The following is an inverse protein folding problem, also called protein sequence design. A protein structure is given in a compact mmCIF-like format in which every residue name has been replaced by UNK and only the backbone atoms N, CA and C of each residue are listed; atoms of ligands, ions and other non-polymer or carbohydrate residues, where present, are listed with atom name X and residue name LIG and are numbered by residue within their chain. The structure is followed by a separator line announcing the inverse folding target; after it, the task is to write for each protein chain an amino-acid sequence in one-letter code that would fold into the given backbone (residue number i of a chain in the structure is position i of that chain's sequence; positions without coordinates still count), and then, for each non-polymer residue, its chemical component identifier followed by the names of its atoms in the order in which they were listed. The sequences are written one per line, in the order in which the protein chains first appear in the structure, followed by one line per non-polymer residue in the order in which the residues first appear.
data_IF_733471930625
#
_entry.id   IF_733471930625
#
_cell.length_a   1.000
_cell.length_b   1.000
_cell.length_c   1.000
_cell.angle_alpha   90.00
_cell.angle_beta   90.00
_cell.angle_gamma   90.00
#
_symmetry.space_group_name_H-M   'P 1'
#
loop_
_entity.id
_entity.type
_entity.pdbx_description
1 polymer ?
#
# COMPACT_ATOMS: atom_id res chain seq x y z
N UNK A 1 1.06 -42.43 -24.86
CA UNK A 1 1.15 -41.05 -23.69
C UNK A 1 2.97 -41.27 -23.31
N UNK A 2 3.54 -40.05 -23.55
CA UNK A 2 4.56 -39.85 -23.15
C UNK A 2 5.25 -40.24 -21.49
N UNK A 3 6.31 -40.57 -21.38
CA UNK A 3 6.51 -41.39 -19.72
C UNK A 3 6.22 -40.06 -18.64
N UNK A 4 5.55 -40.41 -17.78
CA UNK A 4 5.55 -39.55 -16.32
C UNK A 4 6.93 -39.67 -15.78
N UNK A 5 8.00 -38.90 -15.67
CA UNK A 5 8.84 -38.73 -14.85
C UNK A 5 8.32 -38.66 -13.88
N UNK A 6 8.36 -39.70 -12.45
CA UNK A 6 8.39 -39.49 -11.09
C UNK A 6 9.44 -38.84 -10.83
N UNK A 7 8.88 -37.33 -10.61
CA UNK A 7 9.89 -36.33 -9.70
C UNK A 7 11.11 -36.95 -8.32
N UNK A 8 12.14 -37.83 -8.36
CA UNK A 8 12.74 -37.88 -6.80
C UNK A 8 13.84 -37.02 -6.22
N UNK A 9 14.18 -37.66 -4.99
CA UNK A 9 14.76 -36.67 -4.12
C UNK A 9 14.61 -35.03 -4.03
N UNK A 10 15.63 -34.15 -4.07
CA UNK A 10 15.23 -32.84 -3.92
C UNK A 10 14.06 -32.29 -5.20
N UNK A 11 13.75 -32.91 -6.10
CA UNK A 11 13.01 -32.31 -7.06
C UNK A 11 11.65 -32.44 -6.56
N UNK A 12 11.66 -33.53 -6.34
CA UNK A 12 10.31 -33.77 -5.53
C UNK A 12 9.54 -33.11 -4.38
N UNK A 13 10.70 -32.49 -3.90
CA UNK A 13 10.36 -31.68 -2.80
C UNK A 13 10.57 -30.35 -2.70
N UNK A 14 11.11 -29.73 -3.62
CA UNK A 14 11.38 -28.37 -3.90
C UNK A 14 11.25 -27.80 -5.33
N UNK A 15 10.54 -26.49 -5.62
CA UNK A 15 10.98 -26.12 -7.16
C UNK A 15 12.50 -25.13 -7.11
N UNK A 16 13.14 -26.13 -8.61
CA UNK A 16 14.19 -25.57 -8.57
C UNK A 16 13.98 -24.07 -9.57
N UNK A 17 14.88 -22.67 -8.69
CA UNK A 17 14.77 -21.68 -9.29
C UNK A 17 15.59 -21.67 -10.84
N UNK A 18 14.28 -21.43 -11.82
CA UNK A 18 14.97 -21.52 -13.30
C UNK A 18 14.84 -20.84 -14.04
N UNK A 19 13.81 -19.19 -13.62
CA UNK A 19 13.74 -17.89 -14.00
C UNK A 19 13.59 -16.75 -13.06
N UNK A 20 14.03 -15.87 -13.73
CA UNK A 20 14.00 -14.59 -12.78
C UNK A 20 12.22 -13.97 -12.61
N UNK A 21 11.85 -14.16 -11.70
CA UNK A 21 9.79 -13.76 -11.82
C UNK A 21 9.89 -12.69 -12.37
N UNK A 22 9.17 -12.18 -12.89
CA UNK A 22 8.53 -11.31 -13.73
C UNK A 22 8.73 -10.15 -12.54
N UNK A 23 9.27 -9.06 -13.30
CA UNK A 23 9.64 -7.81 -12.01
C UNK A 23 8.09 -7.30 -11.39
N UNK A 24 7.93 -7.38 -10.22
CA UNK A 24 6.59 -6.43 -9.41
C UNK A 24 7.29 -5.67 -8.45
N UNK A 25 6.63 -4.61 -8.48
CA UNK A 25 6.34 -3.70 -6.96
C UNK A 25 5.57 -3.87 -5.85
N UNK A 26 5.88 -4.48 -5.09
CA UNK A 26 5.05 -4.82 -3.49
C UNK A 26 5.20 -3.22 -2.42
N UNK A 27 4.78 -2.59 -2.50
CA UNK A 27 5.33 -1.15 -1.80
C UNK A 27 3.88 -0.75 -0.99
N UNK A 28 4.45 0.15 0.13
CA UNK A 28 3.63 0.41 0.99
C UNK A 28 4.54 2.29 1.02
N UNK A 29 3.29 3.44 0.65
CA UNK A 29 3.30 4.90 0.46
C UNK A 29 3.10 5.69 1.16
N UNK A 30 3.62 6.07 2.35
CA UNK A 30 3.26 6.93 3.90
C UNK A 30 4.05 8.02 3.12
N UNK A 31 2.79 8.78 4.09
CA UNK A 31 2.80 10.47 3.77
C UNK A 31 1.90 11.37 3.74
N UNK A 32 1.91 12.59 4.20
CA UNK A 32 0.75 13.17 4.95
C UNK A 32 -0.37 13.80 3.28
N UNK A 33 -1.41 13.92 3.77
CA UNK A 33 -2.42 14.43 2.64
C UNK A 33 -2.04 15.29 1.75
N UNK A 34 -1.52 14.95 0.55
CA UNK A 34 -0.74 16.21 -0.82
C UNK A 34 0.42 16.04 -1.30
N UNK A 35 1.09 14.95 -0.05
CA UNK A 35 2.32 14.38 -0.84
C UNK A 35 2.73 14.00 -1.75
N UNK A 36 1.73 14.01 -2.84
CA UNK A 36 2.28 12.97 -4.01
C UNK A 36 2.12 11.41 -3.91
N UNK A 37 1.77 10.83 -3.24
CA UNK A 37 1.41 9.27 -2.94
C UNK A 37 0.79 8.90 -4.14
N UNK A 38 -0.50 9.40 -4.64
CA UNK A 38 -1.32 8.68 -5.18
C UNK A 38 -1.20 9.09 -6.56
N UNK A 39 -0.60 10.05 -7.14
CA UNK A 39 -0.07 10.63 -8.41
C UNK A 39 1.41 9.44 -8.81
N UNK A 40 2.06 9.19 -7.80
CA UNK A 40 3.13 8.45 -7.31
C UNK A 40 2.24 6.62 -8.11
N UNK A 41 1.42 6.36 -7.58
CA UNK A 41 0.84 5.29 -7.58
C UNK A 41 -0.07 4.74 -8.97
N UNK A 42 -0.48 5.92 -9.77
CA UNK A 42 -0.86 5.96 -11.06
C UNK A 42 0.13 6.49 -11.60
N UNK A 43 0.84 6.67 -11.58
CA UNK A 43 2.18 6.74 -12.68
C UNK A 43 2.57 5.17 -13.00
N UNK A 44 2.38 4.20 -11.84
CA UNK A 44 2.72 2.73 -12.29
C UNK A 44 2.22 2.01 -13.26
N UNK A 45 2.35 0.86 -14.17
CA UNK A 45 2.38 0.80 -14.88
C UNK A 45 0.56 -0.09 -15.41
N UNK A 46 -0.56 0.04 -16.42
CA UNK A 46 -1.38 -0.23 -16.28
C UNK A 46 -1.55 -1.57 -17.05
N UNK A 47 -3.05 -2.08 -17.00
CA UNK A 47 -4.23 -1.53 -16.71
C UNK A 47 -3.98 -0.89 -14.96
N UNK A 48 -4.35 -0.45 -14.69
CA UNK A 48 -4.91 -0.05 -12.92
C UNK A 48 -6.08 -0.71 -12.82
N UNK A 49 -6.09 -1.25 -11.05
CA UNK A 49 -7.54 -1.03 -10.37
C UNK A 49 -7.18 -0.32 -8.63
N UNK A 50 -7.70 0.42 -8.75
CA UNK A 50 -7.86 1.66 -7.37
C UNK A 50 -9.34 0.97 -6.62
N UNK A 51 -8.72 0.03 -5.84
CA UNK A 51 -9.74 0.23 -4.53
C UNK A 51 -9.73 1.47 -3.56
N UNK A 52 -10.73 2.19 -3.45
CA UNK A 52 -10.59 3.51 -2.71
C UNK A 52 -11.85 3.33 -1.88
N UNK A 53 -11.08 3.65 -0.80
CA UNK A 53 -11.78 3.72 0.74
C UNK A 53 -11.57 5.43 1.25
N UNK A 54 -11.57 6.07 0.62
CA UNK A 54 -11.43 7.84 0.29
C UNK A 54 -11.95 8.27 -0.82
N UNK A 55 -12.71 9.82 -0.44
CA UNK A 55 -13.34 10.28 -1.96
C UNK A 55 -12.17 11.17 -2.75
N UNK A 56 -11.27 11.42 -2.24
CA UNK A 56 -10.43 12.02 -2.80
C UNK A 56 -9.39 11.79 -4.29
N UNK A 57 -9.83 10.91 -4.59
CA UNK A 57 -9.49 10.62 -6.14
C UNK A 57 -9.82 11.47 -7.39
N UNK A 58 -11.07 12.32 -6.77
CA UNK A 58 -11.27 13.40 -8.37
C UNK A 58 -10.58 14.29 -8.43
N UNK A 59 -10.21 14.25 -9.44
CA UNK A 59 -9.22 15.55 -9.76
C UNK A 59 -8.05 14.47 -9.86
N UNK A 60 -7.74 13.87 -9.64
CA UNK A 60 -6.01 13.21 -9.53
C UNK A 60 -6.31 11.99 -10.56
N UNK A 61 -7.06 11.14 -10.95
CA UNK A 61 -6.90 10.22 -11.64
C UNK A 61 -7.40 10.70 -13.05
N UNK A 62 -8.11 11.88 -13.46
CA UNK A 62 -8.47 11.94 -14.37
C UNK A 62 -7.48 12.70 -15.56
N UNK A 63 -6.19 12.99 -14.51
CA UNK A 63 -5.11 13.45 -15.20
C UNK A 63 -4.36 12.20 -16.06
N UNK A 64 -4.53 10.77 -15.62
CA UNK A 64 -3.91 9.59 -16.40
C UNK A 64 -5.06 9.09 -17.33
N UNK A 65 -6.30 9.30 -17.47
CA UNK A 65 -7.25 8.40 -18.16
C UNK A 65 -6.74 8.34 -19.59
N UNK A 66 -6.53 9.36 -20.24
CA UNK A 66 -5.84 9.48 -21.52
C UNK A 66 -4.45 8.80 -22.02
N UNK A 67 -3.99 8.67 -20.97
CA UNK A 67 -2.74 7.53 -20.86
C UNK A 67 -2.93 6.23 -20.45
N UNK A 68 -3.99 5.61 -20.04
CA UNK A 68 -4.00 4.69 -19.08
C UNK A 68 -4.97 4.32 -18.70
N UNK A 69 -5.41 3.12 -19.27
CA UNK A 69 -6.68 2.23 -18.54
C UNK A 69 -6.66 1.84 -16.94
N UNK A 70 -7.88 2.80 -16.35
CA UNK A 70 -7.78 2.66 -15.01
C UNK A 70 -9.62 2.60 -14.16
N UNK A 71 -9.48 1.88 -13.18
CA UNK A 71 -10.76 1.44 -12.79
C UNK A 71 -10.93 1.47 -11.48
N UNK A 72 -12.08 1.80 -11.25
CA UNK A 72 -12.03 2.78 -9.72
C UNK A 72 -13.21 2.11 -9.08
N UNK A 73 -13.29 1.22 -7.97
CA UNK A 73 -14.22 0.88 -7.08
C UNK A 73 -13.80 1.28 -5.83
N UNK A 74 -15.01 2.04 -5.15
CA UNK A 74 -15.21 3.13 -3.76
C UNK A 74 -15.83 2.14 -3.18
N UNK A 75 -15.42 2.20 -2.05
CA UNK A 75 -15.74 1.56 -0.57
C UNK A 75 -16.36 2.57 -0.01
N UNK A 76 -17.86 3.03 0.29
CA UNK A 76 -18.69 4.01 1.08
C UNK A 76 -19.17 3.28 2.00
N UNK A 77 -18.59 3.61 3.07
CA UNK A 77 -19.10 3.14 4.67
C UNK A 77 -20.16 4.22 5.05
N UNK A 78 -20.61 4.55 4.54
CA UNK A 78 -21.67 5.40 4.12
C UNK A 78 -21.77 6.90 4.25
N UNK A 79 -23.10 7.53 3.31
CA UNK A 79 -23.10 8.68 3.49
C UNK A 79 -22.60 9.75 4.65
N UNK A 80 -21.81 10.64 4.38
CA UNK A 80 -21.78 12.01 5.30
C UNK A 80 -22.88 12.17 6.38
N UNK A 81 -22.45 11.78 7.20
CA UNK A 81 -23.64 12.36 8.82
C UNK A 81 -24.21 10.94 8.85
N UNK A 82 -23.85 9.83 8.40
CA UNK A 82 -24.17 8.66 8.74
C UNK A 82 -23.63 7.50 9.75
N UNK A 83 -24.23 7.31 10.65
CA UNK A 83 -23.08 6.45 12.21
C UNK A 83 -22.97 5.35 11.10
N UNK A 84 -21.87 4.79 11.07
CA UNK A 84 -21.37 3.63 10.53
C UNK A 84 -21.32 2.26 11.21
N UNK A 85 -22.58 1.42 10.94
CA UNK A 85 -23.34 0.77 11.65
C UNK A 85 -21.86 -0.56 10.96
N UNK A 86 -21.71 -1.94 12.45
CA UNK A 86 -21.18 -2.79 12.58
C UNK A 86 -21.16 -4.12 11.20
N UNK A 87 -22.51 -3.63 10.99
CA UNK A 87 -23.02 -4.68 9.99
C UNK A 87 -22.89 -4.09 8.47
N UNK A 88 -22.92 -2.63 8.05
CA UNK A 88 -22.28 -2.36 7.09
C UNK A 88 -20.75 -2.59 7.18
N UNK A 89 -19.91 -2.29 8.18
CA UNK A 89 -18.49 -2.49 8.09
C UNK A 89 -18.03 -4.01 7.46
N UNK A 90 -18.80 -4.76 7.96
CA UNK A 90 -18.34 -6.48 7.94
C UNK A 90 -18.87 -6.70 6.44
N UNK A 91 -20.20 -5.82 5.61
CA UNK A 91 -20.66 -6.12 4.34
C UNK A 91 -19.51 -5.16 3.47
N UNK A 92 -18.72 -4.18 3.79
CA UNK A 92 -18.21 -3.77 3.01
C UNK A 92 -16.74 -3.95 3.18
N UNK A 93 -16.75 -4.78 4.21
CA UNK A 93 -15.00 -5.41 4.42
C UNK A 93 -15.59 -7.03 3.29
N UNK A 94 -16.44 -7.59 3.35
CA UNK A 94 -16.05 -8.69 2.75
C UNK A 94 -16.44 -8.49 1.15
N UNK A 95 -17.21 -7.37 1.03
CA UNK A 95 -17.18 -6.94 -0.60
C UNK A 95 -15.85 -7.00 -1.26
N UNK A 96 -15.15 -6.41 -0.58
CA UNK A 96 -13.61 -5.31 -0.71
C UNK A 96 -12.88 -6.68 -1.47
N UNK A 97 -12.97 -7.82 -0.16
CA UNK A 97 -12.41 -9.00 -0.09
C UNK A 97 -12.69 -9.75 -0.96
N UNK A 98 -13.64 -9.67 -1.35
CA UNK A 98 -14.09 -10.36 -2.38
C UNK A 98 -13.85 -9.92 -4.01
N UNK A 99 -14.00 -8.81 -4.23
CA UNK A 99 -13.50 -8.19 -5.70
C UNK A 99 -12.03 -7.97 -5.61
N UNK A 100 -11.24 -7.68 -4.20
CA UNK A 100 -9.60 -8.17 -4.66
C UNK A 100 -9.45 -9.62 -4.90
N UNK A 101 -9.64 -10.66 -4.11
CA UNK A 101 -9.46 -11.75 -4.69
C UNK A 101 -9.52 -12.27 -6.16
N UNK A 102 -10.90 -12.01 -7.15
CA UNK A 102 -11.24 -11.84 -8.13
C UNK A 102 -10.88 -11.37 -9.01
N UNK A 103 -10.30 -9.67 -8.69
CA UNK A 103 -9.41 -9.25 -9.47
C UNK A 103 -7.60 -9.94 -9.52
N UNK A 104 -7.31 -10.26 -8.58
CA UNK A 104 -6.15 -11.10 -8.76
C UNK A 104 -6.40 -12.87 -9.44
N UNK A 105 -7.58 -13.42 -9.45
CA UNK A 105 -7.54 -14.38 -10.07
C UNK A 105 -7.84 -14.54 -11.33
N UNK A 106 -8.26 -13.17 -12.26
CA UNK A 106 -9.12 -12.99 -13.57
C UNK A 106 -7.64 -12.38 -14.11
N UNK A 107 -6.96 -11.73 -13.28
CA UNK A 107 -5.42 -11.38 -14.23
C UNK A 107 -5.83 -10.21 -14.52
N UNK A 108 -7.08 -9.19 -14.27
CA UNK A 108 -7.15 -7.94 -15.20
C UNK A 108 -6.51 -6.68 -14.77
N UNK A 109 -5.42 -6.65 -14.06
CA UNK A 109 -4.95 -5.78 -13.92
C UNK A 109 -3.18 -6.06 -13.75
N UNK A 110 -2.73 -4.78 -14.10
CA UNK A 110 -1.17 -5.02 -13.65
C UNK A 110 -0.94 -4.48 -12.65
N UNK A 111 -1.63 -3.32 -12.33
CA UNK A 111 -1.63 -2.60 -11.05
C UNK A 111 -2.52 -2.25 -9.98
N UNK A 112 -2.61 -2.63 -8.80
CA UNK A 112 -3.81 -2.56 -8.11
C UNK A 112 -3.53 -1.43 -7.31
N UNK A 113 -4.06 -0.74 -6.36
CA UNK A 113 -3.76 0.29 -6.08
C UNK A 113 -5.01 0.21 -4.68
N UNK A 114 -4.58 0.47 -3.28
CA UNK A 114 -5.48 0.21 -1.97
C UNK A 114 -5.03 1.71 -1.66
N UNK A 115 -5.55 2.62 -2.02
CA UNK A 115 -5.97 3.65 -1.67
C UNK A 115 -7.43 4.27 -0.56
N UNK A 116 -7.52 4.43 0.85
CA UNK A 116 -5.55 4.46 1.58
C UNK A 116 -5.70 2.99 2.41
N UNK A 117 -4.89 2.78 2.59
CA UNK A 117 -5.19 1.31 3.20
C UNK A 117 -5.07 1.35 4.87
N UNK A 118 -4.85 3.00 5.44
CA UNK A 118 -5.09 3.64 6.83
C UNK A 118 -6.40 3.17 7.14
N UNK A 119 -7.49 3.38 6.10
CA UNK A 119 -9.16 3.30 6.39
C UNK A 119 -9.62 1.70 5.94
N UNK A 120 -8.94 0.87 5.05
CA UNK A 120 -9.35 -0.18 4.81
C UNK A 120 -9.08 -1.19 6.57
N UNK A 121 -7.85 -0.87 7.33
CA UNK A 121 -7.16 -1.25 8.32
C UNK A 121 -8.65 -0.93 9.03
N UNK A 122 -8.69 0.15 10.06
CA UNK A 122 -9.81 1.06 10.33
C UNK A 122 -10.72 0.09 10.41
N UNK A 123 -11.34 -0.31 9.06
CA UNK A 123 -12.72 -1.07 8.49
C UNK A 123 -12.41 -2.28 9.28
N UNK A 124 -11.19 -3.12 8.57
CA UNK A 124 -11.16 -4.39 9.61
C UNK A 124 -10.94 -4.76 10.72
N UNK A 125 -10.55 -3.57 11.79
CA UNK A 125 -10.78 -3.21 13.36
C UNK A 125 -12.19 -3.16 13.51
N UNK A 126 -12.83 -2.56 12.92
CA UNK A 126 -14.38 -2.05 13.08
C UNK A 126 -15.14 -3.32 13.16
N UNK A 127 -14.94 -3.81 11.68
CA UNK A 127 -15.89 -4.95 11.25
C UNK A 127 -15.06 -6.67 12.26
N UNK A 128 -14.71 -6.48 12.83
CA UNK A 128 -14.16 -7.22 14.09
C UNK A 128 -14.55 -7.34 15.44
N UNK A 129 -14.70 -5.74 15.82
CA UNK A 129 -14.75 -5.46 16.94
C UNK A 129 -16.16 -4.72 16.95
N UNK A 130 -17.04 -4.84 16.46
CA UNK A 130 -17.87 -3.94 16.70
C UNK A 130 -17.55 -2.53 17.23
N UNK A 131 -16.79 -2.04 17.30
CA UNK A 131 -16.32 -0.42 17.92
C UNK A 131 -15.38 0.21 16.79
N UNK A 132 -16.15 1.53 16.99
CA UNK A 132 -15.74 2.58 15.94
C UNK A 132 -14.49 3.25 16.92
N UNK A 133 -14.19 3.21 17.46
CA UNK A 133 -12.98 3.34 18.40
C UNK A 133 -11.73 3.26 18.14
N UNK A 134 -10.96 4.18 17.64
CA UNK A 134 -9.98 3.90 16.93
C UNK A 134 -9.07 3.80 18.21
N UNK A 135 -9.30 4.18 19.23
CA UNK A 135 -8.12 4.10 20.59
C UNK A 135 -8.51 3.29 21.47
N UNK A 136 -9.67 2.23 21.29
CA UNK A 136 -10.10 1.09 22.12
C UNK A 136 -9.28 -0.22 21.32
N UNK A 137 -8.49 -0.25 21.99
CA UNK A 137 -7.92 -1.67 21.26
C UNK A 137 -8.16 -2.81 21.54
N UNK A 138 -8.44 -3.58 20.25
CA UNK A 138 -9.01 -4.97 19.99
C UNK A 138 -8.77 -5.82 21.03
N UNK A 139 -9.51 -6.74 21.68
CA UNK A 139 -9.09 -7.70 22.10
C UNK A 139 -7.43 -8.13 21.97
N UNK A 140 -7.10 -8.78 22.42
CA UNK A 140 -5.67 -9.38 22.04
C UNK A 140 -5.84 -10.16 21.69
N UNK A 141 -6.91 -11.38 21.60
CA UNK A 141 -7.21 -12.66 20.97
C UNK A 141 -7.82 -12.64 19.40
N UNK A 142 -8.07 -10.89 18.99
CA UNK A 142 -8.62 -10.59 17.73
C UNK A 142 -7.73 -9.94 16.87
N UNK A 143 -6.43 -9.31 17.20
CA UNK A 143 -5.32 -8.94 16.42
C UNK A 143 -5.00 -9.93 15.32
N UNK A 144 -4.64 -11.31 15.89
CA UNK A 144 -4.33 -12.21 14.66
C UNK A 144 -5.04 -12.25 13.79
N UNK A 145 -5.82 -12.44 13.88
CA UNK A 145 -7.72 -12.39 12.68
C UNK A 145 -7.30 -10.97 12.02
N UNK A 146 -7.68 -10.05 12.42
CA UNK A 146 -7.30 -8.49 11.75
C UNK A 146 -6.44 -8.63 11.17
N UNK A 147 -5.16 -8.90 11.69
CA UNK A 147 -3.80 -8.89 10.78
C UNK A 147 -3.37 -9.91 9.91
N UNK A 148 -4.05 -10.78 9.65
CA UNK A 148 -3.88 -12.01 8.23
C UNK A 148 -4.67 -11.89 7.74
N UNK A 149 -5.92 -10.50 7.79
CA UNK A 149 -6.42 -10.25 6.76
C UNK A 149 -5.83 -9.26 5.42
N UNK A 150 -4.61 -8.12 6.00
CA UNK A 150 -4.46 -7.13 5.40
C UNK A 150 -2.87 -7.92 4.83
N UNK A 151 -2.46 -9.25 5.86
CA UNK A 151 -1.31 -10.25 4.90
C UNK A 151 -1.72 -11.19 3.95
N UNK A 152 -2.85 -11.64 4.29
CA UNK A 152 -3.62 -12.07 3.36
C UNK A 152 -3.42 -11.60 1.33
N UNK A 153 -4.25 -9.97 1.55
CA UNK A 153 -3.71 -9.09 0.48
C UNK A 153 -2.26 -9.33 -0.16
N UNK A 154 -1.41 -8.56 1.03
CA UNK A 154 -0.09 -8.53 0.25
C UNK A 154 0.50 -9.95 -0.28
N UNK A 155 0.43 -11.52 0.51
CA UNK A 155 0.62 -12.73 0.18
C UNK A 155 0.04 -13.02 -1.73
N UNK A 156 -1.20 -12.22 -1.64
CA UNK A 156 -1.70 -12.81 -2.66
C UNK A 156 -1.13 -12.08 -4.02
N UNK A 157 -0.97 -10.74 -3.90
CA UNK A 157 -0.28 -9.92 -4.94
C UNK A 157 1.04 -10.49 -4.98
N UNK A 158 1.92 -11.26 -3.90
CA UNK A 158 3.27 -12.08 -4.28
C UNK A 158 3.49 -13.03 -5.09
N UNK A 159 2.26 -13.99 -4.38
CA UNK A 159 1.88 -14.66 -5.51
C UNK A 159 1.73 -14.54 -7.12
N UNK A 160 0.89 -13.31 -7.40
CA UNK A 160 0.61 -13.11 -8.62
C UNK A 160 1.49 -12.55 -9.68
N UNK A 161 1.43 -11.94 -10.69
CA UNK A 161 2.34 -10.94 -11.26
C UNK A 161 1.81 -9.46 -11.36
N UNK A 162 1.04 -9.09 -9.96
CA UNK A 162 0.78 -7.96 -10.09
C UNK A 162 1.36 -7.05 -9.08
N UNK A 163 1.51 -5.57 -9.63
CA UNK A 163 2.08 -4.65 -8.36
C UNK A 163 0.99 -4.34 -7.25
N UNK A 164 1.14 -4.14 -6.19
CA UNK A 164 0.71 -3.87 -5.20
C UNK A 164 0.93 -2.79 -4.20
N UNK A 165 0.24 -1.48 -4.54
CA UNK A 165 1.05 -0.17 -3.77
C UNK A 165 -0.26 -0.23 -2.67
N UNK A 166 0.30 0.24 -1.84
CA UNK A 166 -0.70 0.85 -0.29
C UNK A 166 -0.44 1.88 0.00
N UNK A 167 -1.61 2.65 -0.26
CA UNK A 167 -1.07 4.18 0.92
C UNK A 167 -1.34 4.44 1.66
N UNK A 168 -0.42 4.63 2.91
CA UNK A 168 -1.27 5.35 4.41
C UNK A 168 -0.95 6.99 4.51
N UNK A 169 -1.65 7.34 5.52
CA UNK A 169 -1.07 8.65 5.99
C UNK A 169 -0.29 8.47 6.90
N UNK A 170 -0.31 9.55 7.66
CA UNK A 170 0.76 9.16 8.75
C UNK A 170 -0.38 9.89 10.40
N UNK A 171 -0.17 9.06 11.31
CA UNK A 171 -0.62 9.56 12.78
C UNK A 171 0.25 9.95 13.75
N UNK A 172 0.21 10.89 14.67
CA UNK A 172 0.77 10.96 15.95
C UNK A 172 1.38 10.00 16.71
N UNK A 173 2.90 9.80 16.93
CA UNK A 173 3.06 8.67 17.87
C UNK A 173 2.89 8.95 19.85
N UNK A 174 2.31 8.40 20.08
CA UNK A 174 1.61 8.97 21.79
C UNK A 174 2.72 7.44 22.34
N UNK A 175 2.87 8.30 23.12
CA UNK A 175 3.96 7.57 24.27
C UNK A 175 3.09 7.57 25.89
N UNK A 176 3.03 6.57 26.37
CA UNK A 176 2.90 6.73 27.83
C UNK A 176 4.17 7.45 29.10
N UNK A 177 2.98 8.70 29.73
CA UNK A 177 3.76 9.81 30.25
C UNK A 177 3.21 9.32 31.88
N UNK A 178 3.78 9.48 33.45
CA UNK A 178 3.09 9.65 34.49
C UNK A 178 3.09 10.65 34.98
N UNK A 179 1.39 11.23 34.93
CA UNK A 179 1.46 12.13 35.44
C UNK A 179 1.88 12.77 37.29
N UNK A 180 2.77 13.85 37.28
CA UNK A 180 3.74 13.75 38.58
C UNK A 180 2.67 14.14 39.29
N UNK A 181 1.64 14.93 39.35
CA UNK A 181 0.39 15.18 40.30
C UNK A 181 -0.60 13.66 40.67
N UNK A 182 -0.97 13.12 40.13
CA UNK A 182 -1.90 11.52 40.27
C UNK A 182 -1.38 10.71 40.40
N UNK A 183 0.06 9.86 39.76
CA UNK A 183 0.54 9.20 39.71
C UNK A 183 0.27 8.24 38.43
N UNK A 184 -0.93 8.68 37.55
CA UNK A 184 -1.72 7.76 36.95
C UNK A 184 -0.86 8.14 35.38
N UNK A 185 -0.89 6.90 34.57
CA UNK A 185 -0.58 6.81 33.10
C UNK A 185 -1.46 7.62 32.48
N UNK A 186 -0.90 8.60 31.39
CA UNK A 186 -1.30 9.60 30.27
C UNK A 186 -0.66 8.74 29.41
N UNK A 187 -1.59 8.80 28.07
CA UNK A 187 -1.07 8.50 26.84
C UNK A 187 -0.91 10.48 26.33
N UNK A 188 0.37 10.60 25.91
CA UNK A 188 0.47 12.36 25.27
C UNK A 188 1.17 11.71 23.65
N UNK A 189 1.10 12.64 22.76
CA UNK A 189 1.78 13.19 21.62
C UNK A 189 3.23 13.02 22.35
N UNK A 190 4.15 12.29 21.44
CA UNK A 190 5.72 12.37 21.48
C UNK A 190 6.13 13.47 20.75
N UNK A 191 5.67 14.05 19.51
CA UNK A 191 5.97 14.55 18.83
C UNK A 191 6.03 14.29 17.43
N UNK A 192 6.68 13.05 17.35
CA UNK A 192 6.68 12.43 16.11
C UNK A 192 5.77 11.71 15.43
N UNK A 193 5.82 11.32 13.71
CA UNK A 193 4.98 11.00 13.36
C UNK A 193 5.19 9.51 12.73
N UNK A 194 4.14 8.84 12.87
CA UNK A 194 4.14 7.39 12.18
C UNK A 194 3.01 7.01 11.23
N UNK A 195 3.51 6.07 10.58
CA UNK A 195 2.49 5.97 9.67
C UNK A 195 1.28 5.18 10.35
N UNK A 196 -0.11 5.67 9.63
CA UNK A 196 -1.46 5.36 9.85
C UNK A 196 -1.85 3.95 9.55
N UNK A 197 -2.41 3.32 10.03
CA UNK A 197 -2.84 1.91 9.35
C UNK A 197 -2.03 0.72 10.28
N UNK A 198 -1.70 -0.98 9.59
CA UNK A 198 -1.07 -1.87 10.37
C UNK A 198 0.07 -1.64 10.57
N UNK A 199 0.78 -1.34 11.59
CA UNK A 199 2.48 -1.29 11.81
C UNK A 199 3.33 -2.45 10.74
N UNK A 200 2.86 -4.01 10.98
CA UNK A 200 3.93 -4.51 10.01
C UNK A 200 3.60 -4.48 8.94
N UNK A 201 2.81 -3.71 7.98
CA UNK A 201 2.82 -3.47 6.30
C UNK A 201 4.10 -3.49 6.31
N UNK A 202 4.73 -2.17 6.87
CA UNK A 202 5.81 -2.00 6.31
C UNK A 202 7.07 -2.99 6.07
N UNK A 203 7.21 -4.34 7.24
CA UNK A 203 8.20 -5.22 7.59
C UNK A 203 7.43 -6.32 6.16
N UNK A 204 6.18 -6.49 5.88
CA UNK A 204 5.40 -7.55 4.88
C UNK A 204 5.71 -7.02 3.73
N UNK A 205 5.96 -5.96 3.03
CA UNK A 205 6.01 -5.40 1.91
C UNK A 205 7.73 -5.35 1.20
N UNK A 206 7.76 -5.30 0.16
CA UNK A 206 9.33 -5.69 -0.50
C UNK A 206 9.64 -3.45 -0.54
N UNK A 207 9.02 -2.98 -0.30
CA UNK A 207 9.12 -1.99 -0.49
C UNK A 207 8.79 -0.76 0.54
N UNK A 208 9.22 -0.08 1.22
CA UNK A 208 8.91 0.90 2.07
C UNK A 208 9.02 2.67 1.84
N UNK A 209 8.31 3.66 1.25
CA UNK A 209 8.35 4.79 0.50
C UNK A 209 7.77 5.97 1.39
N UNK A 210 8.25 6.78 1.82
CA UNK A 210 8.07 7.57 2.69
C UNK A 210 7.71 9.11 1.56
N UNK A 211 6.88 9.45 1.45
CA UNK A 211 6.89 10.83 0.80
C UNK A 211 6.24 12.28 1.68
N UNK A 212 6.80 12.94 1.20
CA UNK A 212 7.52 14.06 1.85
C UNK A 212 6.88 15.40 0.78
N UNK A 213 6.25 16.46 0.99
CA UNK A 213 6.13 17.52 0.16
C UNK A 213 6.55 18.87 1.02
N UNK A 214 7.24 19.54 0.50
CA UNK A 214 8.04 21.08 1.04
C UNK A 214 7.29 22.14 0.17
N UNK A 215 6.25 23.01 0.63
CA UNK A 215 5.81 24.64 -0.32
C UNK A 215 6.97 25.64 -0.07
N UNK A 216 7.01 26.17 -1.14
CA UNK A 216 7.92 27.51 -1.13
C UNK A 216 7.01 28.68 -1.32
N UNK A 217 7.31 29.97 -0.83
CA UNK A 217 6.51 31.26 -0.82
C UNK A 217 6.22 31.52 -2.11
N UNK A 218 7.36 31.13 -3.36
CA UNK A 218 6.54 30.98 -4.26
C UNK A 218 5.61 30.55 -5.19
N UNK A 219 4.81 30.03 -4.29
CA UNK A 219 3.52 28.69 -5.04
C UNK A 219 4.12 27.46 -5.28
N UNK A 220 5.84 27.45 -5.68
CA UNK A 220 6.28 25.99 -6.07
C UNK A 220 5.99 24.60 -4.77
N UNK A 221 6.10 23.92 -5.06
CA UNK A 221 5.69 22.60 -4.50
C UNK A 221 6.81 21.66 -4.70
N UNK A 222 7.83 21.35 -4.05
CA UNK A 222 8.83 20.14 -4.07
C UNK A 222 8.25 19.05 -3.61
N UNK A 223 8.46 18.16 -4.21
CA UNK A 223 7.36 16.83 -3.95
C UNK A 223 8.84 15.56 -3.79
N UNK A 224 8.94 14.50 -2.71
CA UNK A 224 10.14 13.79 -2.36
C UNK A 224 9.90 13.10 -1.62
N UNK A 225 10.29 11.51 -2.15
CA UNK A 225 10.26 9.94 -1.62
C UNK A 225 11.72 9.62 -1.16
N UNK A 226 11.41 9.29 -0.19
CA UNK A 226 12.72 8.32 0.59
C UNK A 226 12.14 7.05 0.60
N UNK A 227 13.16 6.14 0.20
CA UNK A 227 13.15 5.13 0.09
C UNK A 227 13.70 4.04 1.80
N UNK A 228 12.75 4.04 2.28
CA UNK A 228 13.16 3.26 4.21
C UNK A 228 13.53 1.99 3.94
N UNK A 229 13.19 1.12 2.69
CA UNK A 229 13.61 -0.33 2.68
C UNK A 229 13.13 -0.16 1.06
N UNK A 230 14.28 -1.97 0.62
CA UNK A 230 14.15 -2.47 -0.43
C UNK A 230 14.52 -3.73 -0.36
N UNK A 231 13.97 -4.44 -0.79
CA UNK A 231 14.40 -5.99 -1.08
C UNK A 231 14.31 -6.27 -2.51
N UNK A 232 14.50 -5.63 -3.76
CA UNK A 232 14.29 -5.42 -4.92
C UNK A 232 16.28 -5.83 -5.40
N UNK A 233 16.82 -6.40 -6.67
CA UNK A 233 18.36 -6.47 -6.76
C UNK A 233 18.66 -5.28 -6.52
N UNK A 234 17.93 -4.17 -7.32
CA UNK A 234 19.10 -2.97 -6.76
C UNK A 234 18.85 -2.16 -5.53
N UNK A 235 18.39 -3.21 -4.52
CA UNK A 235 18.02 -2.45 -2.97
C UNK A 235 18.98 -1.56 -3.00
N UNK A 236 20.35 -1.69 -3.09
CA UNK A 236 21.54 -0.98 -3.06
C UNK A 236 21.78 0.39 -3.58
N UNK A 237 21.10 0.72 -4.10
CA UNK A 237 20.59 1.63 -5.10
C UNK A 237 19.94 2.81 -4.45
N UNK A 238 18.66 2.20 -3.95
CA UNK A 238 17.68 3.01 -3.80
C UNK A 238 17.34 3.42 -2.06
N UNK A 239 17.65 2.00 -1.39
CA UNK A 239 17.48 2.01 -0.04
C UNK A 239 18.30 3.09 1.14
N UNK A 240 17.28 3.71 1.89
CA UNK A 240 17.97 4.85 2.07
C UNK A 240 17.88 6.17 1.40
N UNK A 241 18.15 6.51 -0.06
CA UNK A 241 18.21 7.73 -1.22
C UNK A 241 16.71 8.09 -0.83
N UNK A 242 16.61 9.65 -0.86
CA UNK A 242 15.63 10.57 -0.96
C UNK A 242 15.86 10.83 -2.67
N UNK A 243 14.58 11.00 -3.27
CA UNK A 243 14.42 10.89 -4.64
C UNK A 243 13.48 12.44 -4.95
N UNK A 244 13.35 13.42 -6.01
CA UNK A 244 12.89 14.19 -5.94
C UNK A 244 11.52 13.86 -7.52
N UNK A 245 10.23 13.93 -6.90
CA UNK A 245 9.71 13.46 -7.45
C UNK A 245 8.88 14.70 -8.74
N UNK A 246 9.24 14.43 -10.17
CA UNK A 246 9.49 15.27 -11.23
C UNK A 246 8.23 14.46 -12.19
N UNK A 247 7.32 15.52 -12.71
CA UNK A 247 6.29 14.63 -13.47
C UNK A 247 6.82 14.71 -14.86
N UNK A 248 7.76 15.82 -15.53
CA UNK A 248 7.83 16.21 -16.74
C UNK A 248 8.96 16.58 -16.82
N UNK A 249 9.37 16.72 -18.56
CA UNK A 249 10.47 17.03 -18.93
C UNK A 249 11.90 15.85 -19.05
N UNK A 250 13.14 16.88 -18.74
CA UNK A 250 14.04 15.32 -18.94
C UNK A 250 14.78 14.66 -17.63
N UNK A 251 14.04 15.57 -16.85
CA UNK A 251 14.73 15.08 -15.57
C UNK A 251 13.25 14.18 -14.89
N UNK A 252 12.47 14.22 -15.65
CA UNK A 252 11.25 13.08 -15.17
C UNK A 252 11.65 12.03 -13.99
N UNK A 253 11.39 11.86 -13.13
CA UNK A 253 11.22 10.76 -11.86
C UNK A 253 9.66 10.29 -11.01
N UNK A 254 9.26 9.41 -11.43
CA UNK A 254 8.54 8.67 -11.37
C UNK A 254 8.31 7.21 -11.13
N UNK A 255 7.29 6.78 -10.83
CA UNK A 255 7.34 5.41 -10.17
C UNK A 255 8.19 4.57 -11.81
N UNK A 256 8.22 4.63 -12.78
CA UNK A 256 8.97 3.94 -13.60
C UNK A 256 10.58 3.82 -13.81
N UNK A 257 11.35 4.95 -13.38
CA UNK A 257 12.64 5.27 -13.27
C UNK A 257 13.14 4.82 -11.60
N UNK A 258 11.67 4.76 -10.95
CA UNK A 258 12.67 4.23 -9.53
C UNK A 258 11.88 2.25 -9.43
N UNK A 259 11.36 1.71 -10.87
CA UNK A 259 11.64 0.70 -10.32
C UNK A 259 12.53 -0.25 -11.46
N UNK A 260 12.60 0.83 -12.43
CA UNK A 260 14.39 0.03 -12.96
C UNK A 260 15.75 0.43 -11.90
N UNK A 261 15.50 1.53 -11.46
CA UNK A 261 16.58 0.99 -10.04
C UNK A 261 16.14 0.23 -8.86
N UNK A 262 15.12 -0.64 -8.72
CA UNK A 262 15.00 -1.77 -8.07
C UNK A 262 15.25 -2.40 -8.43
N UNK A 263 14.74 -2.78 -10.20
CA UNK A 263 15.26 -3.68 -10.73
C UNK A 263 16.53 -3.73 -11.83
N UNK A 264 17.51 -3.38 -11.79
CA UNK A 264 18.39 -2.93 -13.06
C UNK A 264 18.58 -4.20 -13.69
N UNK A 265 18.50 -3.63 -15.33
CA UNK A 265 18.47 -4.61 -16.52
C UNK A 265 17.19 -5.08 -16.89
N UNK A 266 15.68 -3.97 -16.44
CA UNK A 266 14.59 -3.90 -16.90
C UNK A 266 14.56 -2.94 -18.11
N UNK A 267 13.83 -2.68 -18.88
CA UNK A 267 13.33 -1.89 -19.77
C UNK A 267 12.44 -0.60 -19.52
N UNK A 268 12.38 0.30 -19.64
CA UNK A 268 10.46 1.09 -20.19
C UNK A 268 9.42 0.16 -20.07
N UNK A 269 9.55 -0.48 -21.10
CA UNK A 269 8.56 -1.46 -21.96
C UNK A 269 8.34 -2.58 -20.62
N UNK A 270 8.86 -2.93 -19.74
CA UNK A 270 8.72 -3.55 -18.84
C UNK A 270 7.70 -3.02 -17.42
N UNK A 271 7.56 -1.67 -17.99
CA UNK A 271 6.56 -0.99 -16.67
C UNK A 271 5.91 -0.03 -17.09
N UNK A 272 5.37 -0.41 -18.58
CA UNK A 272 4.26 0.77 -19.67
C UNK A 272 3.32 0.08 -19.14
#
# INVERSE_FOLDING_TARGET
MPPTIKKTGLAARYTRVTSVPTPRIIARLVGEIGSGKTDFALDAPGPIIVHTFDQGLEGVVEQYADEKEIYVKSYDLGQVGAEVTHELAVQVRDEFMANFEQDIVDHVARTMIIDRESDLWNMHVFAETGTDDRFAAAPAKDWPKIKAKERRLIAMAKASNVNLLLTQGMRNAWVKKINPKTGNETSVPDGSRIPDGMDEVGADVHIDLYFTREDFDNEASKFQMRCGKSRGPGSRLVQGQTFELVKDGPTKFGFKEFAQLVFPGTTEADWV
#
